data_IF_075643929256
#
_entry.id   IF_075643929256
#
_cell.length_a   1.000
_cell.length_b   1.000
_cell.length_c   1.000
_cell.angle_alpha   90.00
_cell.angle_beta   90.00
_cell.angle_gamma   90.00
#
_symmetry.space_group_name_H-M   'P 1'
#
loop_
_entity.id
_entity.type
_entity.pdbx_description
1 polymer ?
#
# COMPACT_ATOMS: atom_id res chain seq x y z
N UNK A 1 25.24 -8.02 13.47
CA UNK A 1 25.59 -7.61 12.13
C UNK A 1 24.34 -6.93 11.59
N UNK A 2 24.34 -5.32 10.81
CA UNK A 2 23.33 -4.68 9.94
C UNK A 2 23.67 -5.59 8.62
N UNK A 3 22.45 -5.62 8.10
CA UNK A 3 22.65 -6.06 6.53
C UNK A 3 23.02 -5.04 5.75
N UNK A 4 24.03 -5.46 4.61
CA UNK A 4 24.43 -4.44 3.23
C UNK A 4 23.34 -4.70 2.39
N UNK A 5 23.65 -3.56 1.69
CA UNK A 5 23.19 -3.43 0.34
C UNK A 5 22.93 -4.05 -0.85
N UNK A 6 24.28 -4.71 -0.64
CA UNK A 6 24.84 -6.15 -1.67
C UNK A 6 23.93 -7.02 -0.78
N UNK A 7 24.11 -7.39 0.16
CA UNK A 7 23.42 -8.48 0.67
C UNK A 7 21.96 -8.33 0.20
N UNK A 8 20.81 -7.29 0.61
CA UNK A 8 19.82 -7.00 0.15
C UNK A 8 19.54 -7.16 -0.95
N UNK A 9 20.30 -6.60 -2.29
CA UNK A 9 20.35 -7.22 -3.71
C UNK A 9 20.24 -8.12 -3.74
N UNK A 10 21.31 -8.90 -3.34
CA UNK A 10 21.47 -10.71 -3.34
C UNK A 10 20.30 -11.40 -2.49
N UNK A 11 19.65 -11.06 -2.10
CA UNK A 11 18.51 -11.70 -1.35
C UNK A 11 17.03 -11.11 -2.20
N UNK A 12 16.91 -10.00 -2.82
CA UNK A 12 15.96 -9.52 -3.26
C UNK A 12 16.24 -9.89 -4.80
N UNK A 13 17.23 -10.22 -5.47
CA UNK A 13 17.66 -10.55 -6.89
C UNK A 13 17.32 -9.64 -7.62
N UNK A 14 17.16 -10.34 -9.20
CA UNK A 14 16.52 -9.04 -10.23
C UNK A 14 15.30 -8.57 -10.47
N UNK A 15 14.35 -9.37 -9.26
CA UNK A 15 12.45 -9.42 -9.37
C UNK A 15 12.41 -7.63 -8.79
N UNK A 16 11.61 -7.33 -10.23
CA UNK A 16 10.68 -5.95 -9.74
C UNK A 16 9.87 -6.17 -9.39
N UNK A 17 9.80 -4.98 -8.32
CA UNK A 17 8.50 -5.11 -7.24
C UNK A 17 7.12 -5.60 -7.58
N UNK A 18 6.57 -4.96 -8.44
CA UNK A 18 5.41 -5.79 -10.05
C UNK A 18 5.20 -7.01 -9.37
N UNK A 19 6.68 -7.60 -9.73
CA UNK A 19 6.65 -9.31 -10.03
C UNK A 19 6.34 -9.68 -8.69
N UNK A 20 6.77 -8.98 -7.68
CA UNK A 20 6.43 -10.05 -6.31
C UNK A 20 5.10 -9.85 -5.71
N UNK A 21 4.24 -8.87 -6.08
CA UNK A 21 2.98 -8.83 -5.80
C UNK A 21 2.13 -8.79 -7.14
N UNK A 22 1.99 -9.17 -7.98
CA UNK A 22 1.19 -9.12 -9.45
C UNK A 22 -0.37 -8.68 -9.06
N UNK A 23 -0.79 -7.95 -9.53
CA UNK A 23 -2.34 -7.66 -9.76
C UNK A 23 -3.07 -9.30 -10.33
N UNK A 24 -4.12 -9.53 -9.96
CA UNK A 24 -4.73 -11.15 -9.90
C UNK A 24 -5.34 -10.68 -11.38
N UNK A 25 -4.65 -11.88 -12.40
CA UNK A 25 -4.50 -12.04 -13.85
C UNK A 25 -6.13 -12.78 -13.95
N UNK A 26 -6.37 -13.47 -13.42
CA UNK A 26 -7.61 -14.87 -13.02
C UNK A 26 -8.74 -13.73 -13.28
N UNK A 27 -10.19 -14.74 -13.73
CA UNK A 27 -11.71 -14.26 -13.20
C UNK A 27 -11.74 -13.33 -12.00
N UNK A 28 -11.41 -12.24 -11.69
CA UNK A 28 -11.65 -11.99 -10.45
C UNK A 28 -13.05 -13.04 -10.06
N UNK A 29 -12.93 -12.99 -8.94
CA UNK A 29 -13.95 -14.00 -8.16
C UNK A 29 -14.89 -12.85 -6.68
N UNK A 30 -15.95 -12.76 -6.58
CA UNK A 30 -16.52 -12.29 -5.33
C UNK A 30 -15.18 -11.89 -4.27
N UNK A 31 -14.45 -13.24 -3.98
CA UNK A 31 -13.73 -13.31 -2.76
C UNK A 31 -12.61 -12.28 -2.69
N UNK A 32 -11.86 -12.45 -4.38
CA UNK A 32 -10.69 -11.44 -4.96
C UNK A 32 -10.97 -10.22 -5.17
N UNK A 33 -12.42 -9.81 -5.49
CA UNK A 33 -12.70 -8.68 -5.52
C UNK A 33 -12.69 -8.06 -3.95
N UNK A 34 -13.29 -8.35 -2.83
CA UNK A 34 -13.23 -7.97 -2.19
C UNK A 34 -11.98 -7.28 -0.93
N UNK A 35 -11.32 -8.35 -1.29
CA UNK A 35 -9.69 -8.66 -0.79
C UNK A 35 -9.09 -7.47 -2.11
N UNK A 36 -9.17 -7.16 -3.06
CA UNK A 36 -8.43 -5.51 -3.06
C UNK A 36 -9.28 -4.11 -2.69
N UNK A 37 -10.56 -3.98 -2.50
CA UNK A 37 -11.91 -3.19 -2.17
C UNK A 37 -11.20 -2.79 -0.43
N UNK A 38 -10.79 -4.07 0.02
CA UNK A 38 -10.34 -4.19 1.39
C UNK A 38 -8.77 -3.50 1.88
N UNK A 39 -8.36 -4.09 0.49
CA UNK A 39 -6.53 -3.33 0.49
C UNK A 39 -7.03 -1.90 -0.03
N UNK A 40 -7.71 -1.21 -0.91
CA UNK A 40 -7.55 -0.39 -1.41
C UNK A 40 -8.03 1.19 0.01
N UNK A 41 -9.53 0.56 0.59
CA UNK A 41 -9.80 0.98 1.67
C UNK A 41 -8.83 1.43 2.57
N UNK A 42 -7.99 -0.18 2.78
CA UNK A 42 -7.01 0.23 3.92
C UNK A 42 -5.81 1.16 4.10
N UNK A 43 -5.44 1.24 2.67
CA UNK A 43 -4.52 2.44 1.81
C UNK A 43 -4.82 3.86 1.51
N UNK A 44 -6.25 3.83 1.46
CA UNK A 44 -7.07 5.13 1.86
C UNK A 44 -7.19 5.87 3.42
N UNK A 45 -6.95 5.08 4.08
CA UNK A 45 -7.04 5.16 5.56
C UNK A 45 -5.65 5.48 6.18
N UNK A 46 -4.47 5.10 5.33
CA UNK A 46 -3.43 5.58 5.58
C UNK A 46 -3.19 6.94 5.16
N UNK A 47 -4.37 8.25 4.71
CA UNK A 47 -3.95 9.43 4.54
C UNK A 47 -5.27 10.08 5.39
N UNK A 48 -6.12 9.25 5.61
CA UNK A 48 -7.08 10.10 5.81
C UNK A 48 -8.39 9.19 7.37
N UNK A 49 -8.76 9.54 8.23
CA UNK A 49 -9.26 9.16 8.99
C UNK A 49 -10.66 8.12 8.83
N UNK A 50 -10.87 7.53 9.57
CA UNK A 50 -12.02 6.60 9.66
C UNK A 50 -11.30 4.76 9.71
N UNK A 51 -9.78 4.03 9.55
CA UNK A 51 -9.55 3.16 9.56
C UNK A 51 -9.22 2.88 11.24
N UNK A 52 -8.98 1.35 11.41
CA UNK A 52 -8.15 1.00 12.66
C UNK A 52 -7.19 1.60 13.18
N UNK A 53 -6.30 2.35 11.96
CA UNK A 53 -5.46 2.66 12.89
C UNK A 53 -5.23 3.92 12.52
N UNK A 54 -4.19 5.09 13.13
CA UNK A 54 -4.18 6.96 12.81
C UNK A 54 -3.62 6.82 11.48
N UNK A 55 -4.41 8.07 10.52
CA UNK A 55 -3.56 8.09 9.13
C UNK A 55 -2.12 8.72 9.45
N UNK A 56 -1.46 7.73 8.47
CA UNK A 56 0.45 8.40 8.41
C UNK A 56 0.26 9.19 8.22
N UNK A 57 -0.85 10.00 6.96
CA UNK A 57 -0.45 11.33 6.19
C UNK A 57 -1.44 12.36 6.88
N UNK A 58 -1.11 13.80 7.47
CA UNK A 58 -2.16 14.20 7.92
C UNK A 58 -2.76 15.21 7.23
N UNK A 59 -2.98 14.49 5.62
CA UNK A 59 -4.04 15.40 4.35
C UNK A 59 -4.50 16.25 4.80
N UNK A 60 -5.26 16.78 5.66
CA UNK A 60 -6.45 17.44 6.01
C UNK A 60 -5.14 18.85 6.84
N UNK A 61 -4.29 18.51 7.28
CA UNK A 61 -3.18 19.82 7.77
C UNK A 61 -2.66 20.33 6.82
N UNK A 62 -2.10 20.09 5.56
CA UNK A 62 -1.46 20.55 4.33
C UNK A 62 -2.97 21.64 3.69
N UNK A 63 -2.12 23.02 3.51
CA UNK A 63 -2.99 23.91 2.93
C UNK A 63 -3.38 23.98 1.67
N UNK A 64 -1.96 23.68 0.85
CA UNK A 64 -1.97 23.28 -0.52
C UNK A 64 -2.12 21.80 -0.94
N UNK A 65 -3.22 22.04 -2.47
CA UNK A 65 -3.68 20.68 -3.05
C UNK A 65 -4.37 19.66 -2.26
N UNK A 66 -5.06 19.29 -0.89
CA UNK A 66 -5.38 18.71 0.11
C UNK A 66 -6.89 18.59 -0.30
N UNK A 67 -7.47 19.51 -0.99
CA UNK A 67 -9.39 19.35 -0.82
C UNK A 67 -9.08 18.41 -2.28
N UNK A 68 -8.33 18.72 -3.39
CA UNK A 68 -8.26 17.48 -4.53
C UNK A 68 -7.81 16.29 -4.59
N UNK A 69 -7.19 15.99 -3.31
CA UNK A 69 -6.67 14.58 -2.87
C UNK A 69 -7.62 14.06 -1.33
N UNK A 70 -8.24 14.87 -0.82
CA UNK A 70 -9.35 14.20 -0.08
C UNK A 70 -10.66 14.16 -0.60
N UNK A 71 -10.78 14.56 -1.74
CA UNK A 71 -11.71 14.43 -3.25
C UNK A 71 -11.85 12.64 -3.65
N UNK A 72 -10.20 12.69 -4.12
CA UNK A 72 -10.41 11.55 -4.70
C UNK A 72 -9.91 10.16 -3.45
N UNK A 73 -9.56 10.73 -2.16
CA UNK A 73 -9.80 9.71 -1.20
C UNK A 73 -11.38 9.59 -0.80
N UNK A 74 -12.25 10.41 -0.98
CA UNK A 74 -14.06 10.25 -0.91
C UNK A 74 -14.46 9.46 -2.00
N UNK A 75 -13.91 9.26 -2.91
CA UNK A 75 -14.25 9.03 -4.29
C UNK A 75 -13.77 7.62 -4.07
N UNK A 76 -12.50 7.47 -3.90
CA UNK A 76 -12.12 5.78 -4.04
C UNK A 76 -13.16 5.32 -3.02
N UNK A 77 -13.58 5.54 -1.68
CA UNK A 77 -14.49 5.05 -0.30
C UNK A 77 -15.92 4.73 -1.15
N UNK A 78 -16.31 5.71 -1.65
CA UNK A 78 -17.69 5.49 -2.76
C UNK A 78 -17.69 4.56 -3.25
N UNK A 79 -16.79 3.93 -4.09
CA UNK A 79 -16.60 3.42 -5.27
C UNK A 79 -16.38 1.82 -4.39
N UNK A 80 -15.74 2.06 -3.24
CA UNK A 80 -15.53 0.90 -3.08
C UNK A 80 -16.63 0.08 -2.11
N UNK A 81 -16.91 0.87 -1.14
CA UNK A 81 -18.14 1.00 -1.00
C UNK A 81 -19.61 0.67 -1.92
N UNK A 82 -19.76 0.98 -2.93
CA UNK A 82 -20.66 0.72 -4.02
C UNK A 82 -20.59 -0.91 -4.49
N UNK A 83 -18.95 -1.63 -4.77
CA UNK A 83 -18.77 -2.34 -4.97
C UNK A 83 -19.00 -3.66 -4.11
N UNK A 84 -18.92 -3.36 -3.15
CA UNK A 84 -19.33 -4.07 -1.53
C UNK A 84 -20.37 -4.33 -2.06
N UNK A 85 -21.27 -3.27 -1.63
CA UNK A 85 -22.67 -3.83 -2.25
C UNK A 85 -23.07 -4.82 -3.32
N UNK A 86 -22.62 -4.44 -3.87
CA UNK A 86 -22.76 -5.12 -5.45
C UNK A 86 -22.43 -6.81 -5.23
N UNK A 87 -21.21 -7.43 -4.55
CA UNK A 87 -20.63 -8.17 -4.13
C UNK A 87 -21.44 -8.70 -3.06
N UNK A 88 -22.53 -8.43 -2.34
CA UNK A 88 -22.73 -9.05 -1.11
C UNK A 88 -24.51 -8.94 -1.39
N UNK A 89 -25.55 -8.66 -2.48
CA UNK A 89 -26.42 -8.62 -2.96
C UNK A 89 -26.15 -9.61 -4.46
N UNK A 90 -25.46 -10.25 -4.86
CA UNK A 90 -25.51 -10.72 -5.73
C UNK A 90 -25.83 -12.02 -5.60
N UNK A 91 -26.85 -12.94 -6.59
CA UNK A 91 -27.67 -14.17 -6.56
C UNK A 91 -26.17 -14.95 -6.70
N UNK A 92 -25.42 -14.99 -7.26
CA UNK A 92 -24.01 -16.00 -7.40
C UNK A 92 -22.91 -15.30 -7.70
N UNK A 93 -22.18 -15.77 -6.98
CA UNK A 93 -20.70 -15.17 -6.72
C UNK A 93 -20.09 -15.42 -8.56
N UNK A 94 -20.61 -15.71 -9.62
CA UNK A 94 -20.18 -15.28 -10.91
C UNK A 94 -20.48 -14.52 -11.15
N UNK A 95 -21.59 -13.78 -10.72
CA UNK A 95 -22.09 -12.66 -11.20
C UNK A 95 -21.92 -11.14 -10.81
N UNK A 96 -20.90 -11.07 -9.26
CA UNK A 96 -20.44 -10.29 -8.97
C UNK A 96 -19.28 -9.43 -9.93
N UNK A 97 -18.34 -10.78 -10.12
CA UNK A 97 -17.37 -9.78 -11.01
C UNK A 97 -18.06 -9.36 -12.41
N UNK A 98 -19.16 -9.37 -13.25
CA UNK A 98 -19.55 -8.64 -14.52
C UNK A 98 -18.98 -9.38 -15.23
N UNK A 99 -19.06 -8.43 -16.73
CA UNK A 99 -17.80 -9.04 -17.70
C UNK A 99 -16.60 -8.90 -17.82
N UNK A 100 -15.95 -9.64 -18.42
CA UNK A 100 -14.34 -9.33 -18.54
C UNK A 100 -13.95 -7.80 -18.74
N UNK A 101 -14.47 -7.26 -19.61
CA UNK A 101 -14.24 -6.01 -20.00
C UNK A 101 -14.43 -4.98 -18.56
N UNK A 102 -15.79 -5.40 -17.62
CA UNK A 102 -16.51 -4.74 -16.62
C UNK A 102 -14.85 -5.14 -15.60
N UNK A 103 -13.84 -6.35 -15.37
CA UNK A 103 -13.11 -6.47 -14.79
C UNK A 103 -11.58 -5.42 -15.34
N UNK A 104 -11.55 -6.07 -15.79
CA UNK A 104 -10.48 -4.96 -16.60
C UNK A 104 -10.28 -3.48 -16.24
N UNK A 105 -11.56 -2.96 -16.72
CA UNK A 105 -11.86 -1.50 -15.87
C UNK A 105 -11.52 -1.41 -14.67
N UNK A 106 -12.13 -2.23 -14.00
CA UNK A 106 -11.61 -2.12 -12.46
C UNK A 106 -10.34 -2.30 -12.32
N UNK A 107 -9.15 -3.59 -12.31
CA UNK A 107 -8.26 -3.84 -12.30
C UNK A 107 -7.27 -2.35 -12.61
N UNK A 108 -7.45 -1.65 -14.28
CA UNK A 108 -6.95 -0.27 -14.58
C UNK A 108 -6.91 0.31 -13.39
N UNK A 109 -8.00 0.88 -12.43
CA UNK A 109 -7.56 1.66 -11.51
C UNK A 109 -6.35 1.06 -10.64
N UNK A 110 -5.97 0.28 -10.51
CA UNK A 110 -4.41 -0.36 -10.21
C UNK A 110 -2.75 -0.45 -10.92
N UNK A 111 -3.46 0.03 -11.77
CA UNK A 111 -2.15 0.03 -13.04
C UNK A 111 -1.31 1.15 -12.61
N UNK A 112 -0.48 1.31 -14.13
CA UNK A 112 0.58 2.33 -13.81
C UNK A 112 -0.67 3.59 -15.03
N UNK A 113 0.92 4.64 -14.27
CA UNK A 113 0.33 6.03 -14.62
C UNK A 113 -0.22 5.96 -16.36
N UNK A 114 1.00 5.89 -16.97
CA UNK A 114 1.12 5.93 -18.52
C UNK A 114 -0.03 5.28 -18.89
N UNK A 115 -0.59 4.32 -18.43
CA UNK A 115 -2.22 3.30 -19.05
C UNK A 115 -2.91 3.99 -19.01
N UNK A 116 -2.78 5.48 -18.56
CA UNK A 116 -4.44 6.56 -18.51
C UNK A 116 -3.75 7.78 -18.88
N UNK A 117 -4.74 7.93 -19.83
CA UNK A 117 -4.52 8.92 -20.63
C UNK A 117 -5.50 9.88 -20.02
N UNK A 118 -6.13 9.88 -19.19
CA UNK A 118 -7.07 11.18 -18.39
C UNK A 118 -7.41 10.38 -16.53
N UNK A 119 -6.23 10.95 -15.74
CA UNK A 119 -6.18 10.74 -14.32
C UNK A 119 -7.55 10.77 -13.84
N UNK A 120 -8.52 11.56 -14.24
CA UNK A 120 -9.94 12.13 -13.75
C UNK A 120 -10.64 10.98 -13.29
N UNK A 121 -10.66 9.96 -13.97
CA UNK A 121 -11.36 8.78 -13.71
C UNK A 121 -10.33 7.89 -12.84
N UNK A 122 -9.67 7.88 -12.22
CA UNK A 122 -9.06 6.93 -11.69
C UNK A 122 -8.41 7.77 -10.40
N UNK A 123 -9.35 7.68 -9.16
CA UNK A 123 -8.61 8.58 -8.28
C UNK A 123 -7.66 7.90 -7.19
N UNK A 124 -7.51 6.20 -7.30
CA UNK A 124 -6.81 5.97 -6.90
C UNK A 124 -5.40 6.27 -7.26
N UNK A 125 -5.50 6.22 -8.74
CA UNK A 125 -3.93 6.33 -9.35
C UNK A 125 -3.30 7.60 -9.40
N UNK A 126 -4.17 8.56 -8.92
CA UNK A 126 -4.44 9.85 -9.30
C UNK A 126 -3.39 10.09 -7.65
N UNK A 127 -4.38 9.66 -6.65
CA UNK A 127 -3.52 9.58 -5.08
C UNK A 127 -2.03 9.10 -5.19
N UNK A 128 -1.71 7.74 -5.78
CA UNK A 128 -0.62 7.41 -6.13
C UNK A 128 0.80 7.68 -6.58
N UNK A 129 0.34 8.26 -7.16
CA UNK A 129 0.77 9.12 -8.33
C UNK A 129 1.18 10.69 -8.14
N UNK A 130 0.39 11.19 -7.21
CA UNK A 130 0.32 12.67 -7.03
C UNK A 130 1.90 13.42 -6.69
N UNK A 131 2.34 14.05 -6.63
CA UNK A 131 3.75 13.89 -6.58
C UNK A 131 4.28 14.47 -5.40
N UNK A 132 4.09 15.49 -4.40
CA UNK A 132 3.85 15.53 -3.38
C UNK A 132 3.79 14.67 -2.37
N UNK A 133 2.79 13.64 -2.04
CA UNK A 133 2.14 12.16 -1.38
C UNK A 133 3.05 11.11 -1.76
N UNK A 134 3.41 11.14 -3.40
CA UNK A 134 4.47 10.18 -3.77
C UNK A 134 5.52 10.27 -3.12
N UNK A 135 6.21 11.40 -2.99
CA UNK A 135 7.44 11.72 -2.18
C UNK A 135 7.30 11.41 -0.99
N UNK A 136 6.39 12.08 -0.03
CA UNK A 136 5.88 11.27 1.24
C UNK A 136 5.95 10.44 1.68
N UNK A 137 5.57 9.52 0.86
CA UNK A 137 5.36 7.68 1.17
C UNK A 137 6.72 6.98 0.45
N UNK A 138 7.43 7.85 -0.43
CA UNK A 138 8.67 7.11 -0.63
C UNK A 138 9.98 7.21 0.46
N UNK A 139 9.71 8.65 0.90
CA UNK A 139 10.42 9.10 2.14
C UNK A 139 10.07 7.76 3.50
N UNK A 140 9.02 8.04 3.83
CA UNK A 140 8.29 6.77 4.41
C UNK A 140 8.88 5.52 4.54
N UNK A 141 8.81 4.94 3.46
CA UNK A 141 9.59 3.71 2.97
C UNK A 141 11.08 3.60 3.16
N UNK A 142 11.47 4.55 2.36
CA UNK A 142 12.85 4.53 2.94
C UNK A 142 13.33 4.21 4.32
N UNK A 143 12.88 5.27 4.89
CA UNK A 143 13.04 5.39 6.68
C UNK A 143 12.52 3.49 7.37
N UNK A 144 11.22 3.32 6.86
CA UNK A 144 11.39 1.95 6.75
C UNK A 144 12.37 0.68 6.86
N UNK A 145 13.07 1.42 5.53
CA UNK A 145 13.52 0.26 4.50
C UNK A 145 15.23 0.44 5.67
N UNK A 146 15.61 1.38 5.75
CA UNK A 146 16.73 1.73 6.62
C UNK A 146 16.66 1.04 7.94
N UNK A 147 15.23 1.20 8.60
CA UNK A 147 15.48 0.62 10.13
C UNK A 147 15.68 -0.84 9.93
N UNK A 148 14.80 -1.26 8.98
CA UNK A 148 14.78 -2.90 8.37
C UNK A 148 16.42 -3.03 8.60
N UNK A 149 17.30 -2.79 7.41
CA UNK A 149 18.86 -2.88 7.23
C UNK A 149 19.73 -2.79 8.47
N UNK A 150 19.05 -1.80 9.46
CA UNK A 150 20.16 -1.52 10.96
C UNK A 150 19.64 -2.65 11.48
N UNK A 151 18.36 -3.18 11.80
CA UNK A 151 18.29 -4.70 12.70
C UNK A 151 17.33 -6.10 12.36
N UNK A 152 17.99 -6.50 10.83
CA UNK A 152 17.70 -7.23 10.50
C UNK A 152 19.38 -8.02 10.25
N UNK A 153 19.26 -9.50 10.92
CA UNK A 153 20.67 -9.81 10.86
C UNK A 153 20.66 -11.35 9.86
N UNK A 154 19.58 -11.52 9.33
CA UNK A 154 19.00 -13.01 9.01
C UNK A 154 17.96 -12.62 7.61
N UNK A 155 18.31 -13.65 6.37
CA UNK A 155 16.95 -13.43 5.19
C UNK A 155 15.84 -13.23 6.05
N UNK A 156 15.39 -14.54 6.78
CA UNK A 156 13.55 -15.01 7.02
C UNK A 156 13.35 -13.29 7.89
N UNK A 157 14.32 -12.82 8.35
CA UNK A 157 13.47 -11.59 8.91
C UNK A 157 13.48 -10.16 8.22
N UNK A 158 14.13 -10.14 6.75
CA UNK A 158 13.91 -9.71 5.51
C UNK A 158 12.77 -9.37 4.66
N UNK A 159 12.42 -7.99 4.63
CA UNK A 159 10.87 -8.12 3.87
C UNK A 159 11.01 -7.42 2.17
N UNK A 160 11.31 -8.88 1.50
CA UNK A 160 11.49 -8.41 -0.12
C UNK A 160 10.94 -7.47 -0.77
N UNK A 161 9.89 -7.72 -0.63
CA UNK A 161 8.65 -6.58 -1.31
C UNK A 161 9.49 -5.09 -0.77
N UNK A 162 9.44 -4.79 0.43
CA UNK A 162 9.49 -3.22 1.23
C UNK A 162 11.12 -3.00 0.89
N UNK A 163 11.73 -3.54 0.54
CA UNK A 163 12.63 -3.11 -0.05
C UNK A 163 13.02 -2.91 -1.75
N UNK A 164 12.29 -3.96 -2.51
CA UNK A 164 12.14 -3.79 -3.62
C UNK A 164 11.12 -2.92 -4.24
N UNK A 165 9.99 -2.45 -3.42
CA UNK A 165 9.74 -0.85 -3.57
C UNK A 165 10.24 0.23 -3.31
N UNK A 166 11.11 -0.01 -2.48
CA UNK A 166 11.98 1.34 -2.48
C UNK A 166 12.81 1.72 -3.10
N UNK A 167 13.65 0.73 -3.44
CA UNK A 167 14.15 0.31 -5.14
C UNK A 167 13.26 0.60 -6.25
N UNK A 168 12.30 0.22 -6.42
CA UNK A 168 11.19 0.38 -7.71
C UNK A 168 10.41 1.81 -7.98
N UNK A 169 10.86 2.22 -7.04
CA UNK A 169 9.29 3.40 -6.15
C UNK A 169 8.76 4.39 -7.20
N UNK A 170 9.75 4.74 -8.56
CA UNK A 170 9.49 5.46 -9.72
C UNK A 170 8.91 4.37 -10.76
N UNK A 171 8.86 2.99 -10.78
CA UNK A 171 8.21 2.66 -11.89
C UNK A 171 6.93 1.74 -12.17
N UNK A 172 6.99 1.33 -10.26
CA UNK A 172 5.88 0.77 -9.36
C UNK A 172 4.78 0.93 -10.33
N UNK A 173 3.40 0.12 -10.03
CA UNK A 173 2.04 0.52 -10.53
C UNK A 173 1.57 1.16 -9.23
N UNK A 174 0.30 1.63 -9.02
CA UNK A 174 -0.11 1.87 -8.17
C UNK A 174 -0.83 1.10 -6.76
N UNK A 175 -0.83 -0.38 -7.57
CA UNK A 175 -0.86 -1.50 -6.81
C UNK A 175 0.40 -1.92 -6.00
N UNK A 176 1.39 -1.54 -6.44
CA UNK A 176 2.49 -2.13 -5.98
C UNK A 176 2.90 -1.28 -4.87
N UNK A 177 2.45 0.21 -5.01
CA UNK A 177 2.95 1.53 -4.47
C UNK A 177 2.15 1.57 -2.91
N UNK A 178 0.60 1.17 -3.21
CA UNK A 178 -0.20 0.71 -2.15
C UNK A 178 0.59 -0.47 -0.81
N UNK A 179 0.82 -1.68 -1.74
CA UNK A 179 1.65 -2.51 -0.69
C UNK A 179 2.32 -2.79 -0.02
N UNK A 180 3.39 -2.12 -0.68
CA UNK A 180 4.77 -1.51 0.01
C UNK A 180 4.50 -0.31 0.94
N UNK A 181 3.25 0.53 0.75
CA UNK A 181 3.08 1.89 2.15
C UNK A 181 2.28 0.71 3.05
N UNK A 182 1.52 -0.49 2.80
CA UNK A 182 0.52 -0.76 3.91
C UNK A 182 1.87 -1.99 4.76
N UNK A 183 2.86 -2.59 4.15
CA UNK A 183 3.92 -3.52 4.52
C UNK A 183 5.05 -2.59 5.60
N UNK A 184 4.99 -1.36 4.60
CA UNK A 184 6.08 -0.59 5.38
C UNK A 184 5.27 0.41 7.05
N UNK A 185 4.19 -0.07 7.06
CA UNK A 185 3.18 0.65 7.70
C UNK A 185 3.00 -0.98 8.98
N UNK A 186 2.96 -1.63 8.61
CA UNK A 186 2.91 -2.72 9.38
C UNK A 186 4.60 -3.17 10.19
N UNK A 187 5.47 -3.06 9.74
CA UNK A 187 6.96 -2.92 9.77
C UNK A 187 7.13 -2.14 11.08
N UNK A 188 6.82 -0.89 10.91
CA UNK A 188 7.17 0.39 11.92
C UNK A 188 6.21 -0.13 12.88
N UNK A 189 4.62 -0.29 12.81
CA UNK A 189 4.05 -0.45 13.90
C UNK A 189 4.82 -1.66 15.01
N UNK A 190 4.96 -3.10 14.17
CA UNK A 190 5.47 -3.57 14.95
C UNK A 190 7.01 -3.57 15.78
N UNK A 191 7.69 -2.80 14.83
CA UNK A 191 8.84 -2.03 15.69
C UNK A 191 8.48 -1.08 16.47
N UNK A 192 7.82 -0.02 16.39
CA UNK A 192 7.28 0.68 17.86
C UNK A 192 6.80 -0.36 18.65
N UNK A 193 5.97 -1.42 19.34
CA UNK A 193 5.95 -1.98 20.16
C UNK A 193 6.87 -2.61 20.64
N UNK A 194 7.27 -3.32 20.06
CA UNK A 194 8.90 -4.04 20.81
C UNK A 194 9.93 -3.29 21.36
N UNK A 195 10.10 -2.02 20.90
CA UNK A 195 11.04 -0.80 21.47
C UNK A 195 10.46 -0.39 22.62
N UNK A 196 8.54 -0.09 22.37
CA UNK A 196 8.08 0.36 23.68
C UNK A 196 8.34 -0.55 25.28
N UNK A 197 8.62 -2.01 24.73
CA UNK A 197 8.63 -3.41 25.56
C UNK A 197 9.99 -3.35 26.18
N UNK A 198 11.15 -3.03 25.44
CA UNK A 198 12.11 -3.14 25.87
C UNK A 198 12.67 -2.58 26.84
N UNK A 199 12.33 -0.94 26.45
CA UNK A 199 12.48 0.20 27.46
C UNK A 199 11.59 -0.01 28.57
N UNK A 200 10.28 -0.96 28.88
CA UNK A 200 9.98 -0.72 30.08
C UNK A 200 10.88 -1.65 30.87
N UNK A 201 11.14 -2.99 29.85
CA UNK A 201 11.90 -3.55 31.09
C UNK A 201 13.19 -3.37 31.40
N UNK A 202 14.10 -2.49 31.27
CA UNK A 202 15.33 -2.19 31.39
C UNK A 202 15.06 -0.81 32.53
N UNK A 203 14.07 -0.05 32.86
CA UNK A 203 13.00 0.83 33.69
C UNK A 203 13.02 -0.02 34.85
N UNK A 204 12.47 -1.06 34.99
CA UNK A 204 12.45 -2.14 35.78
C UNK A 204 13.66 -2.89 36.42
N UNK A 205 14.91 -2.96 35.64
CA UNK A 205 15.70 -3.34 36.40
C UNK A 205 16.91 -2.58 37.14
N UNK A 206 16.65 -1.09 36.86
CA UNK A 206 17.70 -0.08 37.31
C UNK A 206 17.11 0.65 38.59
N UNK A 207 15.83 0.34 39.70
CA UNK A 207 15.19 0.08 41.04
C UNK A 207 15.36 -0.68 41.56
#
# INVERSE_FOLDING_TARGET
MPITEQEALAWTGPTAADSLVPLPTERLTAATMRLILDFSTEVIHCFIAGGASPPLFALAARVDGSRDLMNCCRRVLERDNSKRRTCDEAPSPDYVAGTRSTQDSFLRTFGHQHEIGNLGGYPFIKLMFHPQLSADMHAYISEAVRIMMSYVTSRRSFITLLYAGSRDWQTCSAWTRGKVLLVARSYREVRSRRGAREGATRTSQSQ
#
